data_IF_185093988662
#
_entry.id   IF_185093988662
#
_cell.length_a   1.000
_cell.length_b   1.000
_cell.length_c   1.000
_cell.angle_alpha   90.00
_cell.angle_beta   90.00
_cell.angle_gamma   90.00
#
_symmetry.space_group_name_H-M   'P 1'
#
loop_
_entity.id
_entity.type
_entity.pdbx_description
1 polymer ?
#
# COMPACT_ATOMS: atom_id res chain seq x y z
N UNK A 1 -31.25 -30.83 25.59
CA UNK A 1 -30.16 -29.62 25.28
C UNK A 1 -30.01 -29.11 23.58
N UNK A 2 -30.19 -27.82 24.01
CA UNK A 2 -30.09 -27.07 22.13
C UNK A 2 -28.75 -27.47 21.48
N UNK A 3 -28.96 -28.40 20.62
CA UNK A 3 -28.00 -28.36 19.55
C UNK A 3 -27.78 -27.04 18.82
N UNK A 4 -26.50 -26.62 19.17
CA UNK A 4 -26.19 -25.30 18.11
C UNK A 4 -26.29 -25.09 16.63
N UNK A 5 -27.07 -24.82 16.15
CA UNK A 5 -27.59 -25.50 14.47
C UNK A 5 -26.31 -25.03 13.56
N UNK A 6 -25.22 -24.29 14.13
CA UNK A 6 -24.09 -23.81 13.30
C UNK A 6 -22.74 -24.78 13.55
N UNK A 7 -23.12 -25.58 14.10
CA UNK A 7 -22.00 -26.87 14.06
C UNK A 7 -21.92 -27.83 12.88
N UNK A 8 -23.07 -27.56 11.80
CA UNK A 8 -23.08 -28.11 11.03
C UNK A 8 -22.72 -27.65 9.58
N UNK A 9 -22.52 -25.96 9.65
CA UNK A 9 -22.33 -25.30 8.50
C UNK A 9 -20.75 -24.72 8.38
N UNK A 10 -20.40 -25.68 7.29
CA UNK A 10 -19.00 -25.95 7.48
C UNK A 10 -18.27 -24.25 7.57
N UNK A 11 -17.34 -24.12 8.36
CA UNK A 11 -16.63 -22.35 8.29
C UNK A 11 -15.96 -22.05 6.76
N UNK A 12 -16.76 -21.09 6.26
CA UNK A 12 -16.57 -20.87 4.82
C UNK A 12 -14.88 -20.35 4.51
N UNK A 13 -13.99 -20.09 5.94
CA UNK A 13 -12.29 -19.71 5.62
C UNK A 13 -11.87 -20.95 6.03
N UNK A 14 -12.39 -22.58 5.98
CA UNK A 14 -11.59 -23.82 6.34
C UNK A 14 -11.30 -24.29 5.41
N UNK A 15 -11.64 -23.57 4.31
CA UNK A 15 -11.35 -24.51 2.53
C UNK A 15 -10.40 -23.65 2.08
N UNK A 16 -10.22 -22.15 2.62
CA UNK A 16 -8.93 -20.78 1.67
C UNK A 16 -8.33 -20.78 3.42
N UNK A 17 -7.06 -21.26 3.24
CA UNK A 17 -6.12 -20.58 4.17
C UNK A 17 -5.48 -19.34 3.57
N UNK A 18 -5.60 -18.33 4.34
CA UNK A 18 -5.03 -17.30 3.52
C UNK A 18 -4.06 -17.17 4.19
N UNK A 19 -3.40 -16.63 3.38
CA UNK A 19 -1.47 -16.65 3.97
C UNK A 19 -1.03 -15.28 3.88
N UNK A 20 -1.63 -13.98 3.02
CA UNK A 20 -1.41 -13.27 2.87
C UNK A 20 -2.42 -12.44 2.33
N UNK A 21 -2.67 -11.34 2.84
CA UNK A 21 -4.14 -10.20 2.72
C UNK A 21 -4.00 -9.68 1.46
N UNK A 22 -2.96 -9.39 0.36
CA UNK A 22 -2.75 -9.48 -0.76
C UNK A 22 -3.82 -9.97 -1.66
N UNK A 23 -3.39 -11.48 -1.70
CA UNK A 23 -4.40 -12.43 -2.05
C UNK A 23 -6.25 -12.53 -2.69
N UNK A 24 -6.45 -12.37 -3.44
CA UNK A 24 -7.71 -12.43 -4.28
C UNK A 24 -8.75 -13.59 -3.76
N UNK A 25 -10.05 -13.11 -3.02
CA UNK A 25 -10.20 -14.11 -1.83
C UNK A 25 -11.98 -13.68 -2.10
N UNK A 26 -13.04 -14.97 -2.34
CA UNK A 26 -14.21 -14.47 -1.72
C UNK A 26 -14.40 -13.83 -0.50
N UNK A 27 -14.98 -12.70 -0.87
CA UNK A 27 -15.94 -12.43 0.91
C UNK A 27 -17.32 -12.16 0.88
N UNK A 28 -17.61 -12.35 1.81
CA UNK A 28 -18.69 -12.42 2.62
C UNK A 28 -18.70 -11.09 3.47
N UNK A 29 -19.53 -10.07 2.77
CA UNK A 29 -19.73 -8.58 3.53
C UNK A 29 -20.21 -8.80 5.02
N UNK A 30 -21.32 -9.37 5.48
CA UNK A 30 -21.97 -9.87 6.73
C UNK A 30 -20.86 -10.32 7.44
N UNK A 31 -19.73 -11.45 7.21
CA UNK A 31 -18.86 -11.89 7.88
C UNK A 31 -17.58 -10.56 8.45
N UNK A 32 -17.89 -10.11 9.98
CA UNK A 32 -16.63 -9.18 10.30
C UNK A 32 -16.93 -7.99 10.14
N UNK A 33 -18.79 -7.88 10.01
CA UNK A 33 -19.12 -6.79 9.16
C UNK A 33 -18.78 -5.28 10.46
N UNK A 34 -18.59 -6.03 11.92
CA UNK A 34 -18.32 -4.75 12.95
C UNK A 34 -17.25 -4.46 12.91
N UNK A 35 -16.36 -5.64 12.68
CA UNK A 35 -14.49 -5.50 12.93
C UNK A 35 -14.09 -4.34 11.54
N UNK A 36 -15.13 -4.67 10.92
CA UNK A 36 -14.57 -3.84 9.80
C UNK A 36 -14.91 -2.45 9.92
N UNK A 37 -15.77 -2.07 10.02
CA UNK A 37 -16.48 -1.04 10.51
C UNK A 37 -15.75 -0.46 11.53
N UNK A 38 -14.74 -0.70 12.44
CA UNK A 38 -14.32 -0.29 13.96
C UNK A 38 -13.10 0.30 12.71
N UNK A 39 -12.62 -0.85 11.88
CA UNK A 39 -11.23 -0.38 11.46
C UNK A 39 -11.27 0.78 10.42
N UNK A 40 -12.05 0.85 9.65
CA UNK A 40 -12.53 2.10 8.72
C UNK A 40 -13.09 3.15 9.67
N UNK A 41 -13.15 3.19 11.07
CA UNK A 41 -13.48 4.30 11.83
C UNK A 41 -12.44 4.65 12.43
N UNK A 42 -11.69 3.56 12.37
CA UNK A 42 -10.00 4.11 13.22
C UNK A 42 -9.63 4.81 12.17
N UNK A 43 -9.23 4.77 10.94
CA UNK A 43 -8.83 4.68 9.77
C UNK A 43 -9.18 6.37 9.45
N UNK A 44 -10.64 6.62 9.50
CA UNK A 44 -11.04 8.13 9.48
C UNK A 44 -10.37 9.30 10.54
N UNK A 45 -10.59 8.47 11.44
CA UNK A 45 -9.93 8.96 12.81
C UNK A 45 -8.78 9.42 12.98
N UNK A 46 -7.98 8.99 12.37
CA UNK A 46 -6.23 9.25 11.71
C UNK A 46 -5.96 10.45 10.97
N UNK A 47 -6.95 10.29 9.88
CA UNK A 47 -7.44 11.25 8.78
C UNK A 47 -7.75 12.76 8.88
N UNK A 48 -8.73 12.34 9.99
CA UNK A 48 -9.42 13.81 10.82
C UNK A 48 -8.33 14.39 12.02
N UNK A 49 -7.84 13.88 12.84
CA UNK A 49 -7.07 14.16 13.89
C UNK A 49 -5.61 13.99 13.95
N UNK A 50 -4.95 13.37 12.62
CA UNK A 50 -3.65 13.71 12.43
C UNK A 50 -2.92 12.65 13.82
N UNK A 51 -3.63 11.74 14.31
CA UNK A 51 -2.99 11.27 15.25
C UNK A 51 -2.81 9.46 15.40
N UNK A 52 -1.83 9.18 15.37
CA UNK A 52 -1.86 7.51 15.20
C UNK A 52 -2.61 6.88 16.18
N UNK A 53 -3.76 6.01 15.38
CA UNK A 53 -4.91 4.86 16.37
C UNK A 53 -4.07 3.69 15.92
N UNK A 54 -4.65 2.53 16.60
CA UNK A 54 -4.63 0.88 16.72
C UNK A 54 -5.24 0.28 16.60
N UNK A 55 -5.94 -0.96 16.07
CA UNK A 55 -7.55 -1.67 16.57
C UNK A 55 -6.25 -3.03 16.30
N UNK A 56 -6.97 -3.56 17.74
CA UNK A 56 -6.75 -4.70 18.24
C UNK A 56 -7.82 -5.94 17.37
N UNK A 57 -7.39 -6.74 16.97
CA UNK A 57 -8.49 -7.65 16.60
C UNK A 57 -8.38 -9.28 17.09
N UNK A 58 -9.36 -9.83 17.59
CA UNK A 58 -8.87 -11.12 18.27
C UNK A 58 -9.64 -12.20 17.80
N UNK A 59 -9.34 -13.30 18.14
CA UNK A 59 -10.67 -14.49 17.41
C UNK A 59 -9.81 -15.43 17.33
N UNK A 60 -10.23 -17.36 17.63
CA UNK A 60 -9.60 -18.48 17.00
C UNK A 60 -8.63 -18.70 15.85
N UNK A 61 -8.08 -19.46 15.59
CA UNK A 61 -7.50 -20.23 14.17
C UNK A 61 -8.40 -20.18 13.36
N UNK A 62 -8.43 -19.71 12.37
CA UNK A 62 -9.19 -19.42 10.96
C UNK A 62 -10.62 -18.75 11.42
N UNK A 63 -10.73 -18.00 12.18
CA UNK A 63 -12.15 -17.28 12.44
C UNK A 63 -11.89 -16.04 11.07
N UNK A 64 -11.18 -15.96 9.82
CA UNK A 64 -11.34 -15.50 9.23
C UNK A 64 -10.61 -13.48 9.00
N UNK A 65 -9.99 -13.73 10.38
CA UNK A 65 -8.83 -12.41 10.50
C UNK A 65 -8.28 -11.81 9.19
N UNK A 66 -7.24 -12.70 8.67
CA UNK A 66 -6.57 -12.35 7.16
C UNK A 66 -7.75 -12.16 5.87
N UNK A 67 -8.80 -12.82 5.79
CA UNK A 67 -10.04 -12.31 5.00
C UNK A 67 -10.34 -10.95 5.52
N UNK A 68 -11.01 -10.28 6.49
CA UNK A 68 -10.90 -9.34 7.04
C UNK A 68 -10.20 -8.19 6.74
N UNK A 69 -8.72 -8.27 6.79
CA UNK A 69 -7.39 -7.69 6.79
C UNK A 69 -7.41 -7.09 4.96
N UNK A 70 -7.58 -7.98 3.94
CA UNK A 70 -8.09 -8.61 2.77
C UNK A 70 -8.94 -7.72 2.09
N UNK A 71 -9.87 -7.33 2.75
CA UNK A 71 -10.96 -6.86 2.68
C UNK A 71 -11.34 -5.28 2.97
N UNK A 72 -10.32 -5.13 4.19
CA UNK A 72 -9.54 -3.75 4.10
C UNK A 72 -8.61 -3.38 3.14
N UNK A 73 -8.03 -3.82 2.55
CA UNK A 73 -6.54 -3.99 1.72
C UNK A 73 -7.19 -3.03 0.49
N UNK A 74 -8.03 -4.11 0.04
CA UNK A 74 -9.38 -3.52 -1.41
C UNK A 74 -9.82 -2.52 -1.09
N UNK A 75 -10.39 -2.23 0.17
CA UNK A 75 -11.15 -1.18 0.34
C UNK A 75 -10.43 0.08 0.39
N UNK A 76 -9.11 0.16 0.73
CA UNK A 76 -8.36 1.52 1.15
C UNK A 76 -7.45 1.63 -0.44
N UNK A 77 -7.39 0.56 -1.39
CA UNK A 77 -6.59 0.39 -2.10
C UNK A 77 -7.12 0.66 -3.59
N UNK A 78 -8.22 0.16 -3.82
CA UNK A 78 -9.48 -0.16 -4.94
C UNK A 78 -9.96 1.36 -4.91
N UNK A 79 -9.77 2.07 -5.87
CA UNK A 79 -9.99 3.23 -6.78
C UNK A 79 -12.00 2.96 -6.74
N UNK A 80 -12.39 3.61 -5.84
CA UNK A 80 -14.12 3.55 -6.25
C UNK A 80 -14.48 4.35 -7.20
N UNK A 81 -14.93 3.20 -8.76
CA UNK A 81 -15.14 3.32 -10.23
C UNK A 81 -16.89 4.29 -9.94
N UNK A 82 -17.07 4.27 -8.97
CA UNK A 82 -18.49 4.26 -9.04
C UNK A 82 -18.34 5.98 -7.85
N UNK A 83 -18.69 7.65 -9.12
CA UNK A 83 -18.82 8.79 -8.22
C UNK A 83 -18.52 9.82 -8.49
N UNK A 84 -18.06 9.99 -9.32
CA UNK A 84 -17.29 11.64 -9.45
C UNK A 84 -15.65 11.91 -8.80
N UNK A 85 -14.76 11.19 -8.08
CA UNK A 85 -13.87 11.35 -7.85
C UNK A 85 -12.99 10.66 -8.13
N UNK A 86 -11.88 10.62 -9.15
CA UNK A 86 -10.95 9.80 -9.81
C UNK A 86 -9.88 9.82 -8.16
N UNK A 87 -9.99 9.47 -7.30
CA UNK A 87 -9.03 9.27 -5.89
C UNK A 87 -8.37 8.32 -6.01
N UNK A 88 -7.09 7.91 -6.60
CA UNK A 88 -6.46 6.83 -6.58
C UNK A 88 -5.88 6.40 -5.15
N UNK A 89 -5.74 5.35 -4.42
CA UNK A 89 -6.10 5.23 -3.27
C UNK A 89 -4.82 5.69 -2.72
N UNK A 90 -4.86 6.89 -1.77
CA UNK A 90 -3.97 7.61 -1.13
C UNK A 90 -3.37 6.96 0.20
N UNK A 91 -3.92 5.93 0.89
CA UNK A 91 -3.03 4.90 1.61
C UNK A 91 -2.69 3.81 0.92
N UNK A 92 -1.37 3.55 1.99
CA UNK A 92 -0.22 2.37 1.43
C UNK A 92 -0.80 1.26 2.77
N UNK A 93 -0.54 0.20 2.08
CA UNK A 93 -1.51 -0.70 2.68
C UNK A 93 -0.15 -1.30 3.34
N UNK A 94 0.25 -2.13 4.22
CA UNK A 94 0.78 -3.05 4.79
C UNK A 94 0.55 -4.01 5.71
N UNK A 95 1.38 -5.14 5.19
CA UNK A 95 0.48 -6.21 5.84
C UNK A 95 2.22 -7.37 6.38
N UNK A 96 2.48 -7.01 7.67
CA UNK A 96 3.78 -7.83 7.88
C UNK A 96 2.81 -8.76 9.40
N UNK A 97 3.76 -10.05 8.87
CA UNK A 97 3.63 -11.09 9.37
C UNK A 97 4.83 -11.19 10.91
N UNK A 98 4.21 -11.28 11.97
CA UNK A 98 5.88 -11.30 13.05
C UNK A 98 6.31 -12.42 13.28
N UNK A 99 6.91 -13.31 12.45
CA UNK A 99 7.20 -14.20 12.74
C UNK A 99 8.64 -14.16 11.77
N UNK A 100 9.31 -13.64 13.09
CA UNK A 100 10.80 -13.91 12.69
C UNK A 100 11.85 -13.26 14.26
N UNK A 101 12.16 -14.12 14.24
CA UNK A 101 13.57 -13.38 15.78
C UNK A 101 13.56 -11.80 16.23
N UNK A 102 13.80 -12.03 16.72
CA UNK A 102 14.00 -10.48 17.37
C UNK A 102 14.84 -9.37 16.97
N UNK A 103 15.91 -10.20 16.91
CA UNK A 103 17.03 -9.70 16.15
C UNK A 103 17.00 -9.32 14.88
N UNK A 104 16.36 -9.61 13.95
CA UNK A 104 15.53 -9.68 12.78
C UNK A 104 14.36 -8.93 12.08
N UNK A 105 14.09 -8.75 13.15
CA UNK A 105 12.71 -7.64 12.83
C UNK A 105 12.67 -6.60 12.08
N UNK A 106 13.72 -6.03 12.54
CA UNK A 106 13.84 -4.51 11.59
C UNK A 106 14.10 -5.17 10.43
N UNK A 107 15.11 -5.54 9.96
CA UNK A 107 15.51 -6.06 8.47
C UNK A 107 13.88 -6.79 8.37
N UNK A 108 13.55 -7.60 8.62
CA UNK A 108 12.30 -8.25 7.98
C UNK A 108 10.80 -7.25 7.62
N UNK A 109 10.86 -6.35 9.08
CA UNK A 109 9.96 -5.22 8.70
C UNK A 109 10.20 -3.98 7.75
N UNK A 110 11.54 -3.59 7.08
CA UNK A 110 12.17 -3.03 6.40
C UNK A 110 11.63 -4.14 4.76
N UNK A 111 12.02 -5.26 4.87
CA UNK A 111 11.97 -5.74 3.40
C UNK A 111 10.38 -6.10 3.15
N UNK A 112 9.60 -6.48 3.93
CA UNK A 112 8.44 -6.89 3.90
C UNK A 112 7.47 -5.04 3.71
N UNK A 113 8.16 -4.14 4.25
CA UNK A 113 7.38 -2.72 4.17
C UNK A 113 7.33 -2.16 2.23
N UNK A 114 8.90 -2.52 2.12
CA UNK A 114 9.59 -2.60 0.74
C UNK A 114 8.77 -3.43 -0.58
N UNK A 115 8.62 -4.50 -0.32
CA UNK A 115 8.11 -5.31 -1.04
C UNK A 115 6.19 -5.32 -0.96
N UNK A 116 5.90 -4.77 0.31
CA UNK A 116 4.21 -4.13 -0.03
C UNK A 116 4.15 -2.73 -0.62
N UNK A 117 5.09 -1.48 -0.36
CA UNK A 117 5.37 -0.35 -1.06
C UNK A 117 5.71 -1.02 -2.85
N UNK A 118 6.24 -2.00 -3.46
CA UNK A 118 6.54 -2.16 -4.56
C UNK A 118 5.21 -3.04 -4.97
N UNK A 119 4.26 -3.58 -4.37
CA UNK A 119 3.76 -4.51 -4.76
C UNK A 119 2.87 -3.61 -5.76
N UNK A 120 2.25 -4.45 -7.16
CA UNK A 120 2.17 -4.89 -8.23
C UNK A 120 0.56 -5.10 -8.27
N UNK A 121 -0.37 -3.54 -8.43
CA UNK A 121 -1.77 -3.75 -8.96
C UNK A 121 -2.15 -4.39 -10.50
N UNK A 122 -3.13 -4.70 -10.50
CA UNK A 122 -3.31 -5.38 -12.13
C UNK A 122 -3.83 -4.66 -13.32
N UNK A 123 -3.01 -3.17 -12.82
CA UNK A 123 -3.32 -2.36 -13.76
C UNK A 123 -1.41 -2.27 -14.28
N UNK A 124 -0.91 -2.86 -13.24
CA UNK A 124 0.47 -2.76 -13.24
C UNK A 124 1.49 -1.65 -12.78
N UNK A 125 0.47 -1.22 -11.84
CA UNK A 125 1.17 0.41 -11.15
C UNK A 125 1.49 -0.05 -9.71
N UNK A 126 2.36 0.71 -8.89
CA UNK A 126 2.93 0.17 -7.24
C UNK A 126 2.08 1.17 -6.46
N UNK A 127 2.42 0.74 -5.11
CA UNK A 127 1.24 1.82 -4.21
C UNK A 127 2.56 2.55 -4.47
N UNK A 128 3.68 2.95 -4.51
CA UNK A 128 4.86 4.47 -4.32
C UNK A 128 4.02 4.86 -5.33
N UNK A 129 3.88 4.27 -6.80
CA UNK A 129 3.45 5.18 -7.82
C UNK A 129 1.99 6.15 -8.07
N UNK A 130 1.23 5.34 -7.30
CA UNK A 130 -0.17 6.24 -6.82
C UNK A 130 0.06 7.05 -5.41
N UNK A 131 0.47 6.78 -4.80
CA UNK A 131 1.24 7.85 -3.62
C UNK A 131 1.61 8.75 -4.05
N UNK A 132 2.67 8.70 -4.95
CA UNK A 132 3.15 9.76 -5.61
C UNK A 132 2.83 10.53 -6.52
N UNK A 133 1.69 10.07 -7.35
CA UNK A 133 0.46 10.77 -8.20
C UNK A 133 -0.41 11.48 -7.14
N UNK A 134 -1.20 10.96 -6.15
CA UNK A 134 -1.79 11.40 -5.44
C UNK A 134 -0.94 12.86 -4.70
N UNK A 135 0.22 12.75 -4.18
CA UNK A 135 0.98 14.10 -4.00
C UNK A 135 1.13 14.83 -4.74
N UNK A 136 1.77 14.52 -6.04
CA UNK A 136 1.59 15.33 -7.07
C UNK A 136 0.23 16.29 -7.51
N UNK A 137 -0.93 15.90 -7.23
CA UNK A 137 -2.01 16.04 -7.32
C UNK A 137 -2.20 17.20 -5.87
N UNK A 138 -1.99 17.07 -5.54
CA UNK A 138 -1.86 18.31 -3.73
C UNK A 138 -1.10 19.29 -4.57
N UNK A 139 0.13 19.14 -4.50
CA UNK A 139 1.21 20.06 -4.72
C UNK A 139 1.00 21.05 -6.45
N UNK A 140 0.25 20.53 -7.50
CA UNK A 140 -0.26 20.89 -8.60
C UNK A 140 -1.41 22.17 -8.41
N UNK A 141 -1.14 22.74 -7.46
CA UNK A 141 -2.48 23.66 -7.18
C UNK A 141 -2.70 24.79 -8.52
N UNK A 142 -1.53 25.04 -9.21
CA UNK A 142 -1.95 26.02 -10.49
C UNK A 142 -2.78 25.42 -11.65
N UNK A 143 -2.54 23.81 -11.80
CA UNK A 143 -3.19 23.11 -13.10
C UNK A 143 -4.08 22.11 -12.81
N UNK A 144 -4.17 22.17 -11.00
CA UNK A 144 -5.30 21.04 -10.62
C UNK A 144 -5.50 19.60 -11.72
N UNK A 145 -4.51 19.16 -11.98
CA UNK A 145 -4.29 18.16 -12.21
C UNK A 145 -4.71 17.37 -11.71
N UNK A 146 -5.73 16.12 -11.45
CA UNK A 146 -6.66 15.14 -10.87
C UNK A 146 -5.29 13.71 -10.97
N UNK A 147 -5.07 13.13 -9.66
CA UNK A 147 -4.07 11.58 -9.63
C UNK A 147 -4.10 10.96 -10.78
N UNK A 148 -5.49 10.86 -11.70
CA UNK A 148 -5.38 9.50 -12.85
C UNK A 148 -4.33 9.82 -13.77
N UNK A 149 -4.24 11.76 -14.07
CA UNK A 149 -3.62 11.97 -15.07
C UNK A 149 -1.87 11.88 -14.99
N UNK A 150 -1.71 11.91 -13.36
CA UNK A 150 -0.48 11.66 -13.12
C UNK A 150 -0.15 10.53 -13.10
N UNK A 151 -0.96 9.48 -12.88
CA UNK A 151 -0.42 8.32 -12.50
C UNK A 151 -0.44 7.97 -14.07
N UNK A 152 -1.16 8.02 -14.83
CA UNK A 152 -1.40 7.93 -16.66
C UNK A 152 -0.13 8.52 -17.11
N UNK A 153 0.04 9.21 -17.34
CA UNK A 153 1.27 9.98 -17.40
C UNK A 153 2.90 9.50 -16.66
N UNK A 154 3.14 9.14 -15.40
CA UNK A 154 3.98 8.45 -14.68
C UNK A 154 4.51 7.18 -15.39
N UNK A 155 3.31 6.04 -15.40
CA UNK A 155 2.94 5.12 -15.96
C UNK A 155 3.58 4.46 -17.32
N UNK A 156 3.03 5.72 -18.13
CA UNK A 156 3.56 5.52 -19.26
C UNK A 156 4.87 5.42 -20.17
N UNK A 157 5.04 4.61 -20.35
CA UNK A 157 7.00 4.02 -20.83
C UNK A 157 7.51 5.57 -22.14
N UNK A 158 6.60 6.14 -22.95
CA UNK A 158 7.53 7.33 -23.44
C UNK A 158 7.88 8.09 -22.57
N UNK A 159 7.13 8.12 -21.05
CA UNK A 159 7.51 9.48 -20.48
C UNK A 159 8.71 8.91 -19.72
N UNK A 160 9.26 7.66 -19.15
CA UNK A 160 10.16 7.05 -18.80
C UNK A 160 11.29 8.25 -18.70
N UNK A 161 11.95 8.48 -19.93
CA UNK A 161 13.42 9.32 -19.77
C UNK A 161 12.47 11.00 -20.19
N UNK A 162 11.58 11.19 -19.90
CA UNK A 162 10.86 12.78 -20.22
C UNK A 162 11.76 13.89 -19.26
N UNK A 163 12.26 15.00 -19.73
CA UNK A 163 13.09 15.73 -18.93
C UNK A 163 12.22 16.61 -17.81
N UNK A 164 11.10 16.73 -18.14
CA UNK A 164 10.41 16.74 -17.39
C UNK A 164 10.10 16.48 -15.90
N UNK A 165 10.78 15.08 -15.90
CA UNK A 165 10.97 14.44 -14.41
C UNK A 165 12.00 14.83 -13.87
N UNK A 166 12.95 15.58 -14.19
CA UNK A 166 14.15 16.36 -13.34
C UNK A 166 13.82 17.46 -13.15
N UNK A 167 12.88 18.28 -13.83
CA UNK A 167 12.28 19.64 -13.52
C UNK A 167 11.16 19.62 -12.28
N UNK A 168 10.64 18.25 -12.31
CA UNK A 168 9.11 18.22 -11.89
C UNK A 168 9.48 17.52 -9.97
N UNK A 169 9.95 16.60 -10.47
CA UNK A 169 10.39 15.40 -9.15
C UNK A 169 11.46 15.77 -8.42
N UNK A 170 12.27 15.77 -8.85
CA UNK A 170 13.75 16.49 -8.08
C UNK A 170 13.48 17.95 -7.25
N UNK A 171 13.12 18.84 -7.20
CA UNK A 171 12.83 19.88 -6.70
C UNK A 171 11.57 19.68 -6.39
N UNK A 172 10.68 18.62 -6.38
CA UNK A 172 9.33 18.31 -5.40
C UNK A 172 9.86 17.13 -4.21
N UNK A 173 11.16 16.49 -4.33
CA UNK A 173 11.73 15.60 -3.11
C UNK A 173 12.49 16.56 -2.66
N UNK A 174 13.67 17.74 -3.21
CA UNK A 174 14.46 18.32 -2.32
C UNK A 174 13.71 19.37 -1.36
N UNK A 175 12.38 19.50 -1.50
CA UNK A 175 11.30 20.49 -1.10
C UNK A 175 11.07 19.86 0.74
N UNK A 176 11.05 18.60 0.20
CA UNK A 176 11.03 17.93 1.37
C UNK A 176 12.55 17.66 2.11
N UNK A 177 12.50 18.95 3.10
CA UNK A 177 13.83 18.59 3.68
C UNK A 177 14.46 17.51 4.96
N UNK A 178 13.49 16.46 4.61
CA UNK A 178 13.65 15.27 5.45
C UNK A 178 14.34 14.23 4.55
N UNK A 179 14.33 14.31 3.67
CA UNK A 179 15.07 12.85 2.31
C UNK A 179 16.26 13.30 2.35
N UNK A 180 17.00 12.53 2.49
CA UNK A 180 18.37 12.68 1.90
C UNK A 180 18.65 12.31 0.89
N UNK A 181 19.79 12.82 0.19
CA UNK A 181 20.03 12.36 -1.54
C UNK A 181 20.16 11.32 -1.88
N UNK A 182 20.56 10.27 -1.33
CA UNK A 182 20.38 8.67 -2.06
C UNK A 182 18.93 8.07 -1.32
N UNK A 183 18.00 8.33 -0.80
CA UNK A 183 17.00 8.15 -0.65
C UNK A 183 16.14 8.67 -1.74
N UNK A 184 16.34 10.36 -2.19
CA UNK A 184 16.16 10.75 -3.52
C UNK A 184 16.02 10.34 -4.38
N UNK A 185 17.39 9.95 -5.03
CA UNK A 185 17.63 8.99 -6.16
C UNK A 185 17.40 7.57 -6.28
N UNK A 186 16.91 7.15 -5.23
CA UNK A 186 16.20 6.35 -5.17
C UNK A 186 14.79 5.93 -5.38
N UNK A 187 14.29 6.76 -4.68
CA UNK A 187 12.78 7.25 -4.94
C UNK A 187 12.47 7.81 -6.35
N UNK A 188 13.32 8.31 -6.65
CA UNK A 188 13.34 8.72 -8.50
C UNK A 188 13.76 7.57 -9.42
N UNK A 189 14.34 6.58 -9.04
CA UNK A 189 14.66 5.05 -10.17
C UNK A 189 12.86 4.55 -10.27
N UNK A 190 12.17 4.13 -8.52
CA UNK A 190 11.33 3.53 -8.15
C UNK A 190 10.20 3.99 -9.19
N UNK A 191 10.40 5.32 -9.17
CA UNK A 191 9.03 6.92 -9.52
C UNK A 191 9.15 6.56 -11.33
N UNK A 192 10.21 7.06 -11.56
CA UNK A 192 9.97 6.41 -13.40
C UNK A 192 10.16 5.39 -13.62
N UNK A 193 10.45 4.25 -13.54
CA UNK A 193 10.45 2.60 -13.47
C UNK A 193 12.10 2.61 -13.78
N UNK A 194 13.17 3.15 -13.39
CA UNK A 194 14.44 2.93 -13.77
C UNK A 194 15.24 2.03 -12.60
N UNK A 195 16.32 1.10 -13.28
CA UNK A 195 16.68 0.51 -11.80
C UNK A 195 15.64 -0.49 -11.10
N UNK A 196 15.15 -0.50 -11.25
CA UNK A 196 13.79 -1.30 -10.29
C UNK A 196 14.42 -1.56 -9.36
N UNK A 197 14.97 -2.86 -9.67
CA UNK A 197 15.16 -3.96 -8.79
C UNK A 197 15.98 -3.81 -7.71
N UNK A 198 17.31 -2.97 -8.70
CA UNK A 198 18.72 -2.11 -7.44
C UNK A 198 18.32 -1.54 -6.62
N UNK A 199 17.19 -0.59 -7.31
CA UNK A 199 16.61 0.68 -6.07
C UNK A 199 15.66 -0.14 -5.44
N UNK A 200 15.11 -1.21 -5.44
CA UNK A 200 14.47 -2.13 -5.04
C UNK A 200 15.45 -2.84 -3.42
N UNK A 201 16.12 -3.47 -4.05
CA UNK A 201 17.04 -4.13 -3.19
C UNK A 201 17.46 -3.06 -2.18
N UNK A 202 18.44 -1.66 -2.38
CA UNK A 202 18.97 -1.15 -1.61
C UNK A 202 17.95 -0.41 -0.58
N UNK A 203 16.66 -0.67 -1.09
CA UNK A 203 15.92 0.09 -0.21
C UNK A 203 15.53 -0.91 1.27
N UNK A 204 15.43 -2.49 0.54
CA UNK A 204 15.38 -3.55 1.19
C UNK A 204 16.55 -3.77 2.58
N UNK A 205 17.93 -3.23 2.02
CA UNK A 205 19.40 -3.29 2.62
C UNK A 205 19.56 -4.68 2.20
N UNK A 206 19.79 -4.75 1.02
CA UNK A 206 20.04 -5.93 0.52
C UNK A 206 21.70 -5.60 -0.25
N UNK A 207 21.66 -4.03 -0.61
CA UNK A 207 22.65 -3.76 -1.63
C UNK A 207 23.46 -2.54 -0.73
N UNK A 208 24.76 -2.58 -0.36
CA UNK A 208 25.17 -1.14 -0.35
C UNK A 208 26.19 -0.46 -0.82
N UNK A 209 26.17 -1.16 -2.55
CA UNK A 209 26.79 -0.52 -3.04
C UNK A 209 26.21 -0.43 -4.99
N UNK A 210 25.70 0.13 -5.11
CA UNK A 210 25.17 0.39 -6.18
C UNK A 210 25.08 2.22 -7.31
N UNK A 211 24.69 2.92 -6.23
CA UNK A 211 24.65 4.44 -6.88
C UNK A 211 25.41 4.96 -7.23
N UNK A 212 26.82 4.99 -7.95
CA UNK A 212 27.64 5.55 -8.09
C UNK A 212 27.09 7.10 -8.82
N UNK A 213 27.75 8.06 -8.44
CA UNK A 213 27.04 9.77 -9.11
C UNK A 213 26.79 9.30 -10.84
#
# INVERSE_FOLDING_TARGET
MKVNPFVAIPNPFRQSIVKDAWESLQDVPEIHAQAFDTCCRAFENVRTSKHCDSVLLHGGAGSGKTHLLSRLQRHWTTSQAQGASNEIGRCVFLYCRLQTSPHRLWQHLRKTFVEDLLHRFPDGTTQLQRLVACRFAEGDRNKRRPAAKWLKWMTNPANRDHGGWKRILLPWLEREARIGYSLQRVLYHLITGHHVLEAGAWLKGEDRCLMKP
#
